data_IF_803440642182
#
_entry.id   IF_803440642182
#
_cell.length_a   1.000
_cell.length_b   1.000
_cell.length_c   1.000
_cell.angle_alpha   90.00
_cell.angle_beta   90.00
_cell.angle_gamma   90.00
#
_symmetry.space_group_name_H-M   'P 1'
#
loop_
_entity.id
_entity.type
_entity.pdbx_description
1 polymer ?
#
# COMPACT_ATOMS: atom_id res chain seq x y z
N UNK A 1 11.41 -2.38 -35.07
CA UNK A 1 11.63 -0.52 -35.37
C UNK A 1 10.49 -0.69 -35.18
N UNK A 2 9.99 -0.10 -33.76
CA UNK A 2 8.95 0.28 -32.95
C UNK A 2 9.36 1.62 -32.44
N UNK A 3 8.44 2.65 -32.41
CA UNK A 3 9.00 3.95 -31.88
C UNK A 3 8.36 4.17 -30.77
N UNK A 4 8.57 4.34 -29.97
CA UNK A 4 8.13 5.15 -28.86
C UNK A 4 7.45 6.28 -29.17
N UNK A 5 5.98 6.35 -28.91
CA UNK A 5 5.27 7.28 -29.08
C UNK A 5 4.95 7.33 -27.45
N UNK A 6 5.69 8.61 -26.87
CA UNK A 6 5.57 9.33 -25.44
C UNK A 6 4.58 10.36 -25.93
N UNK A 7 3.30 9.96 -26.08
CA UNK A 7 2.31 10.90 -25.84
C UNK A 7 2.55 11.90 -24.72
N UNK A 8 3.22 13.10 -25.25
CA UNK A 8 3.23 13.74 -24.04
C UNK A 8 1.66 14.70 -23.93
N UNK A 9 1.47 13.79 -22.20
CA UNK A 9 0.14 14.54 -22.26
C UNK A 9 0.31 15.73 -21.62
N UNK A 10 -0.22 16.44 -21.84
CA UNK A 10 0.00 18.36 -21.45
C UNK A 10 -0.77 18.24 -20.49
N UNK A 11 -0.27 17.99 -19.25
CA UNK A 11 -1.25 18.13 -17.84
C UNK A 11 -1.21 19.84 -18.02
N UNK A 12 -2.90 19.64 -17.79
CA UNK A 12 -3.81 20.99 -17.95
C UNK A 12 -3.06 20.90 -16.22
N UNK A 13 -2.93 22.24 -15.84
CA UNK A 13 -3.14 22.69 -14.37
C UNK A 13 -4.31 24.07 -14.79
N UNK A 14 -4.68 23.98 -13.45
CA UNK A 14 -5.89 24.34 -13.10
C UNK A 14 -5.53 25.15 -11.57
N UNK A 15 -5.70 26.88 -11.76
CA UNK A 15 -5.85 27.31 -10.64
C UNK A 15 -6.76 27.93 -9.32
N UNK A 16 -6.78 27.85 -8.32
CA UNK A 16 -7.60 27.86 -7.66
C UNK A 16 -8.62 26.47 -7.15
N UNK A 17 -9.49 26.62 -6.24
CA UNK A 17 -10.08 25.60 -5.91
C UNK A 17 -11.69 26.35 -5.72
N UNK A 18 -12.73 25.43 -5.97
CA UNK A 18 -14.11 26.38 -5.89
C UNK A 18 -14.64 25.82 -4.38
N UNK A 19 -14.17 24.57 -3.72
CA UNK A 19 -14.52 24.55 -2.27
C UNK A 19 -13.66 23.85 -1.58
N UNK A 20 -13.23 23.96 -0.23
CA UNK A 20 -12.45 23.08 0.44
C UNK A 20 -13.47 22.47 1.90
N UNK A 21 -13.60 21.02 2.09
CA UNK A 21 -14.42 20.11 3.05
C UNK A 21 -13.57 19.24 3.13
N UNK A 22 -12.91 19.59 5.00
CA UNK A 22 -12.32 18.67 5.51
C UNK A 22 -11.28 18.41 4.47
N UNK A 23 -10.62 17.12 4.38
CA UNK A 23 -9.94 15.81 3.31
C UNK A 23 -10.34 16.25 1.72
N UNK A 24 -11.36 16.70 1.51
CA UNK A 24 -12.17 17.03 0.41
C UNK A 24 -11.91 18.32 -0.19
N UNK A 25 -11.65 18.49 -1.59
CA UNK A 25 -11.78 19.58 -2.19
C UNK A 25 -12.07 19.42 -3.59
N UNK A 26 -13.06 20.56 -3.71
CA UNK A 26 -13.33 20.82 -5.64
C UNK A 26 -12.96 21.62 -5.94
N UNK A 27 -12.88 21.17 -7.75
CA UNK A 27 -12.03 21.87 -8.56
C UNK A 27 -13.35 21.64 -9.35
N UNK A 28 -13.48 23.20 -10.38
CA UNK A 28 -14.69 23.54 -11.54
C UNK A 28 -14.11 23.39 -12.60
N UNK A 29 -14.75 23.34 -13.94
CA UNK A 29 -13.89 23.44 -14.91
C UNK A 29 -12.99 22.61 -15.99
N UNK A 30 -13.46 21.43 -15.29
CA UNK A 30 -12.32 20.15 -15.39
C UNK A 30 -12.91 19.36 -16.38
N UNK A 31 -11.37 19.09 -17.55
CA UNK A 31 -11.63 18.65 -18.73
C UNK A 31 -11.17 17.18 -18.92
N UNK A 32 -11.64 16.37 -18.87
CA UNK A 32 -10.84 14.82 -19.47
C UNK A 32 -10.58 14.20 -17.75
N UNK A 33 -11.43 14.53 -16.90
CA UNK A 33 -10.74 13.56 -15.43
C UNK A 33 -10.96 12.52 -15.79
N UNK A 34 -10.21 11.65 -14.98
CA UNK A 34 -10.95 9.84 -15.04
C UNK A 34 -11.12 9.77 -13.40
N UNK A 35 -12.15 8.68 -13.21
CA UNK A 35 -11.84 7.99 -11.63
C UNK A 35 -10.92 7.85 -11.19
N UNK A 36 -10.46 7.54 -10.08
CA UNK A 36 -9.46 7.45 -9.09
C UNK A 36 -7.96 7.73 -9.92
N UNK A 37 -7.75 8.87 -10.53
CA UNK A 37 -6.76 10.19 -10.99
C UNK A 37 -6.55 10.47 -10.16
N UNK A 38 -4.59 9.87 -9.83
CA UNK A 38 -4.05 11.28 -9.12
C UNK A 38 -4.02 12.78 -9.98
N UNK A 39 -3.94 13.32 -8.36
CA UNK A 39 -3.98 14.76 -8.87
C UNK A 39 -2.68 15.47 -7.86
N UNK A 40 -2.03 16.36 -8.60
CA UNK A 40 -0.85 16.97 -7.82
C UNK A 40 -1.48 18.68 -7.68
N UNK A 41 -1.25 18.61 -5.93
CA UNK A 41 -1.33 20.38 -5.27
C UNK A 41 0.19 20.81 -5.36
N UNK A 42 -0.14 21.97 -5.71
CA UNK A 42 1.36 23.00 -5.74
C UNK A 42 0.88 24.30 -4.95
N UNK A 43 1.60 24.22 -3.65
CA UNK A 43 1.07 25.53 -2.83
C UNK A 43 2.25 26.80 -3.86
N UNK A 44 1.75 28.00 -3.33
CA UNK A 44 3.00 28.83 -3.21
C UNK A 44 4.31 28.89 -2.45
N UNK A 45 4.21 28.31 -1.29
CA UNK A 45 5.08 28.14 -0.14
C UNK A 45 5.95 26.47 -0.87
N UNK A 46 6.14 26.13 -2.23
CA UNK A 46 6.69 24.94 -2.64
C UNK A 46 6.06 23.95 -1.90
N UNK A 47 5.28 24.07 -0.94
CA UNK A 47 4.55 22.46 -0.38
C UNK A 47 3.85 21.74 -1.72
N UNK A 48 4.05 20.43 -1.39
CA UNK A 48 3.14 19.61 -2.63
C UNK A 48 2.30 18.73 -1.76
N UNK A 49 0.71 17.99 -2.36
CA UNK A 49 -0.16 17.30 -1.84
C UNK A 49 -0.05 16.48 -3.28
N UNK A 50 -0.84 15.43 -2.34
CA UNK A 50 -1.39 14.57 -3.20
C UNK A 50 -2.51 14.01 -3.29
N UNK A 51 -3.76 14.00 -4.06
CA UNK A 51 -4.98 13.33 -4.13
C UNK A 51 -5.49 12.55 -5.05
N UNK A 52 -6.88 11.83 -4.98
CA UNK A 52 -7.59 11.29 -5.75
C UNK A 52 -8.85 11.60 -6.10
N UNK A 53 -8.90 12.25 -7.67
CA UNK A 53 -10.33 11.78 -8.00
C UNK A 53 -11.41 10.77 -7.26
N UNK A 54 -12.61 11.19 -6.39
CA UNK A 54 -13.49 10.31 -5.46
C UNK A 54 -14.93 10.23 -6.66
N UNK A 55 -15.47 11.80 -7.24
CA UNK A 55 -16.17 11.50 -7.98
C UNK A 55 -16.19 12.74 -9.13
N UNK A 56 -16.71 12.71 -9.74
CA UNK A 56 -17.21 13.42 -10.95
C UNK A 56 -18.26 14.14 -11.72
N UNK A 57 -18.67 15.07 -11.45
CA UNK A 57 -20.21 15.47 -11.99
C UNK A 57 -19.93 16.74 -13.20
N UNK A 58 -20.48 16.52 -14.45
CA UNK A 58 -20.38 17.69 -15.47
C UNK A 58 -18.86 17.96 -15.85
N UNK A 59 -18.65 19.06 -15.05
CA UNK A 59 -17.08 19.99 -15.34
C UNK A 59 -16.53 19.86 -13.79
N UNK A 60 -17.32 19.47 -12.91
CA UNK A 60 -16.47 19.73 -11.83
C UNK A 60 -15.57 17.85 -11.41
N UNK A 61 -14.38 18.14 -10.62
CA UNK A 61 -13.94 16.85 -10.17
C UNK A 61 -13.88 16.87 -8.46
N UNK A 62 -14.70 15.92 -7.81
CA UNK A 62 -14.13 15.73 -6.35
C UNK A 62 -12.91 15.25 -6.00
N UNK A 63 -11.71 15.83 -5.04
CA UNK A 63 -10.86 14.97 -5.13
C UNK A 63 -10.57 14.87 -3.46
N UNK A 64 -10.15 13.76 -2.87
CA UNK A 64 -9.99 13.24 -1.99
C UNK A 64 -8.52 13.68 -1.80
N UNK A 65 -7.84 14.75 -0.86
CA UNK A 65 -6.31 14.94 -0.93
C UNK A 65 -5.55 14.35 0.66
N UNK A 66 -4.58 12.94 0.55
CA UNK A 66 -4.10 12.47 0.98
C UNK A 66 -4.15 13.12 2.36
N UNK A 67 -2.66 13.54 2.36
CA UNK A 67 -2.02 14.39 3.48
C UNK A 67 -2.84 15.43 4.31
N UNK A 68 -4.43 15.81 3.67
CA UNK A 68 -5.18 16.68 4.19
C UNK A 68 -4.94 17.98 3.89
N UNK A 69 -6.31 19.04 3.78
CA UNK A 69 -6.03 20.53 3.03
C UNK A 69 -5.41 21.68 4.11
N UNK A 70 -4.41 21.29 5.26
CA UNK A 70 -4.34 22.22 6.14
C UNK A 70 -3.21 23.05 4.82
N UNK A 71 -3.49 24.21 4.82
CA UNK A 71 -2.94 25.40 4.30
C UNK A 71 -3.00 25.56 2.62
N UNK A 72 -3.73 24.93 2.47
CA UNK A 72 -4.67 24.79 1.03
C UNK A 72 -5.13 25.97 0.78
N UNK A 73 -5.09 27.24 -0.27
CA UNK A 73 -5.77 28.51 -0.85
C UNK A 73 -6.93 28.12 -1.87
N UNK A 74 -8.35 28.50 -1.91
CA UNK A 74 -8.88 28.60 -2.92
C UNK A 74 -8.69 29.34 -3.86
N UNK A 75 -7.86 30.15 -3.83
CA UNK A 75 -7.27 31.15 -4.81
C UNK A 75 -6.05 30.63 -5.35
N UNK A 76 -4.88 30.58 -4.73
CA UNK A 76 -3.51 30.22 -5.15
C UNK A 76 -3.24 28.54 -4.94
N UNK A 77 -3.78 27.58 -5.01
CA UNK A 77 -3.51 26.34 -5.51
C UNK A 77 -3.59 25.95 -6.65
N UNK A 78 -2.65 25.60 -7.21
CA UNK A 78 -1.89 25.13 -8.92
C UNK A 78 -1.92 23.24 -8.48
N UNK A 79 -3.41 23.24 -9.43
CA UNK A 79 -3.46 21.56 -9.96
C UNK A 79 -3.45 21.01 -10.62
N UNK A 80 -2.83 20.14 -10.60
CA UNK A 80 -2.64 19.05 -12.14
C UNK A 80 -2.91 17.82 -11.57
N UNK A 81 -3.55 17.63 -12.75
CA UNK A 81 -4.56 16.05 -13.21
C UNK A 81 -3.09 15.33 -14.17
N UNK A 82 -2.99 14.36 -13.32
CA UNK A 82 -1.70 13.31 -13.80
C UNK A 82 -2.14 11.94 -15.00
N UNK A 83 -3.26 12.17 -15.63
CA UNK A 83 -4.03 11.10 -16.38
C UNK A 83 -4.13 9.45 -16.62
N UNK A 84 -3.41 9.40 -14.89
CA UNK A 84 -3.32 7.83 -14.30
C UNK A 84 -3.46 7.81 -12.75
N UNK A 85 -4.14 6.54 -12.35
CA UNK A 85 -4.59 6.26 -11.40
C UNK A 85 -2.98 6.16 -10.45
N UNK A 86 -3.43 5.80 -9.01
CA UNK A 86 -1.88 5.59 -8.31
C UNK A 86 -1.06 4.49 -8.52
N UNK A 87 -0.05 4.66 -8.87
CA UNK A 87 0.93 3.32 -9.39
C UNK A 87 1.99 3.36 -8.09
N UNK A 88 2.17 2.27 -7.67
CA UNK A 88 3.80 1.87 -7.21
C UNK A 88 4.75 1.20 -7.85
N UNK A 89 5.65 1.87 -7.29
CA UNK A 89 7.02 1.33 -8.11
C UNK A 89 7.47 0.06 -7.31
N UNK A 90 7.76 -0.79 -8.18
CA UNK A 90 8.35 -2.04 -7.59
C UNK A 90 9.74 -2.75 -7.94
N UNK A 91 10.22 -3.10 -7.28
CA UNK A 91 11.54 -4.44 -7.80
C UNK A 91 12.01 -5.26 -6.84
N UNK A 92 12.36 -6.67 -6.80
CA UNK A 92 12.78 -7.82 -6.15
C UNK A 92 13.54 -6.83 -4.43
N UNK A 93 14.52 -5.38 -4.85
CA UNK A 93 14.50 -5.24 -3.55
C UNK A 93 13.87 -3.99 -2.77
N UNK A 94 12.44 -4.52 -3.01
CA UNK A 94 11.56 -3.95 -1.98
C UNK A 94 11.67 -5.22 -0.82
N UNK A 95 12.48 -6.46 -0.74
CA UNK A 95 12.32 -7.29 0.50
C UNK A 95 13.39 -6.89 1.48
N UNK A 96 13.22 -6.67 2.81
CA UNK A 96 13.94 -5.95 3.74
C UNK A 96 13.44 -4.18 3.92
N UNK A 97 13.42 -4.03 3.12
CA UNK A 97 12.58 -2.45 3.42
C UNK A 97 11.07 -2.73 3.84
N UNK A 98 11.71 -0.80 4.92
CA UNK A 98 10.57 -0.29 5.05
C UNK A 98 9.84 0.84 4.55
N UNK A 99 8.86 0.79 4.28
CA UNK A 99 7.98 1.97 3.65
C UNK A 99 6.45 2.72 4.51
N UNK A 100 6.12 3.94 4.33
CA UNK A 100 5.51 4.56 4.86
C UNK A 100 4.03 3.93 4.11
N UNK A 101 2.76 4.39 4.68
CA UNK A 101 1.35 3.79 4.07
C UNK A 101 1.14 3.98 3.06
N UNK A 102 1.96 4.93 2.19
CA UNK A 102 1.79 5.36 0.63
C UNK A 102 2.77 4.46 0.04
N UNK A 103 4.11 3.86 0.83
CA UNK A 103 4.75 2.59 -0.30
C UNK A 103 5.85 3.72 -0.60
N UNK A 104 6.43 4.87 0.07
CA UNK A 104 7.86 5.47 0.58
C UNK A 104 8.71 4.92 1.09
N UNK A 105 10.14 4.74 0.93
CA UNK A 105 11.09 4.23 1.82
C UNK A 105 11.03 5.51 3.12
N UNK A 106 11.39 4.09 4.19
CA UNK A 106 11.50 4.96 5.52
C UNK A 106 12.44 4.68 6.06
N UNK A 107 13.61 3.57 5.95
CA UNK A 107 14.04 3.35 6.41
C UNK A 107 15.81 3.98 6.05
N UNK A 108 16.02 5.09 5.32
CA UNK A 108 17.19 6.00 5.11
C UNK A 108 17.97 4.94 3.80
N UNK A 109 17.64 4.19 3.88
CA UNK A 109 18.67 3.26 2.27
C UNK A 109 18.02 3.63 1.18
N UNK A 110 17.28 5.06 0.94
CA UNK A 110 17.41 6.01 0.05
C UNK A 110 15.42 5.27 -1.17
N UNK A 111 15.87 5.85 -2.40
CA UNK A 111 14.25 5.47 -3.25
C UNK A 111 14.84 4.05 -3.92
N UNK A 112 13.69 3.46 -4.48
CA UNK A 112 13.69 1.92 -4.89
C UNK A 112 14.24 2.59 -6.66
N UNK A 113 14.92 1.55 -7.40
CA UNK A 113 14.83 1.49 -8.71
C UNK A 113 13.49 0.30 -9.08
N UNK A 114 12.55 1.14 -9.47
CA UNK A 114 11.45 0.25 -10.30
C UNK A 114 11.35 -0.32 -11.39
N UNK A 115 11.47 -1.59 -11.25
CA UNK A 115 11.29 -2.87 -12.34
C UNK A 115 10.28 -2.04 -13.21
N UNK A 116 9.01 -2.17 -12.42
CA UNK A 116 7.53 -2.22 -12.72
C UNK A 116 6.80 -0.73 -12.10
N UNK A 117 6.12 0.16 -13.26
CA UNK A 117 4.82 0.54 -12.35
C UNK A 117 3.66 -0.69 -11.90
N UNK A 118 2.95 -0.80 -10.87
CA UNK A 118 1.66 -1.30 -11.02
C UNK A 118 0.67 -0.23 -10.60
N UNK A 119 -0.77 -0.61 -11.07
CA UNK A 119 -1.82 0.16 -10.18
C UNK A 119 -2.40 -0.44 -9.15
N UNK A 120 -2.16 0.09 -7.77
CA UNK A 120 -2.51 -0.10 -6.72
C UNK A 120 -3.99 -0.61 -6.04
N UNK A 121 -5.05 -0.64 -7.35
CA UNK A 121 -6.49 -1.56 -7.00
C UNK A 121 -6.10 -2.53 -7.46
N UNK A 122 -5.01 -3.28 -8.04
CA UNK A 122 -4.86 -4.48 -8.80
C UNK A 122 -5.49 -5.09 -9.62
N UNK A 123 -5.13 -6.24 -10.21
CA UNK A 123 -6.12 -6.39 -11.36
C UNK A 123 -7.39 -7.53 -11.16
N UNK A 124 -7.94 -7.96 -11.96
CA UNK A 124 -8.86 -8.79 -11.84
C UNK A 124 -8.60 -10.23 -12.03
N UNK A 125 -8.62 -11.07 -11.16
CA UNK A 125 -8.07 -12.36 -11.12
C UNK A 125 -9.41 -13.39 -12.23
N UNK A 126 -9.26 -14.04 -13.13
CA UNK A 126 -10.00 -14.69 -13.55
C UNK A 126 -10.55 -15.83 -12.68
N UNK A 127 -11.88 -16.29 -12.42
CA UNK A 127 -12.30 -17.22 -11.24
C UNK A 127 -11.49 -18.75 -12.08
N UNK A 128 -11.81 -19.09 -13.66
CA UNK A 128 -11.44 -19.98 -14.05
C UNK A 128 -10.10 -20.54 -13.85
N UNK A 129 -9.41 -19.67 -13.71
CA UNK A 129 -7.60 -19.67 -13.49
C UNK A 129 -7.67 -19.86 -11.76
N UNK A 130 -8.72 -19.98 -11.13
CA UNK A 130 -8.08 -20.34 -9.68
C UNK A 130 -8.52 -22.14 -9.33
N UNK A 131 -7.14 -22.25 -8.57
CA UNK A 131 -7.15 -23.83 -8.48
C UNK A 131 -7.11 -23.81 -6.69
N UNK A 132 -7.65 -25.06 -6.52
CA UNK A 132 -8.26 -25.87 -5.18
C UNK A 132 -6.45 -25.66 -4.15
N UNK A 133 -6.62 -24.65 -3.35
CA UNK A 133 -5.59 -24.91 -2.49
C UNK A 133 -5.01 -26.21 -1.86
N UNK A 134 -4.05 -26.77 -1.84
CA UNK A 134 -4.00 -27.87 -1.37
C UNK A 134 -2.63 -27.87 0.19
N UNK A 135 -1.55 -26.95 -0.06
CA UNK A 135 -0.85 -26.62 0.37
C UNK A 135 -0.47 -25.37 2.08
N UNK A 136 -0.21 -26.12 2.76
CA UNK A 136 0.12 -25.04 3.94
C UNK A 136 1.20 -24.05 4.20
N UNK A 137 0.91 -23.23 4.71
CA UNK A 137 1.82 -21.97 5.35
C UNK A 137 2.14 -23.00 6.91
N UNK A 138 2.76 -22.97 7.50
CA UNK A 138 3.39 -23.36 8.92
C UNK A 138 3.60 -21.99 9.78
N UNK A 139 2.75 -21.62 10.77
CA UNK A 139 2.34 -20.41 11.10
C UNK A 139 3.31 -20.28 12.63
N UNK A 140 3.48 -21.62 12.87
CA UNK A 140 4.62 -21.79 14.12
C UNK A 140 3.57 -21.98 15.53
N UNK A 141 2.27 -21.74 15.20
CA UNK A 141 1.24 -21.19 16.20
C UNK A 141 0.54 -22.85 16.32
N UNK A 142 0.32 -23.35 17.14
CA UNK A 142 -0.05 -24.76 17.04
C UNK A 142 -1.66 -24.89 17.35
N UNK A 143 -1.99 -23.55 17.48
CA UNK A 143 -3.80 -23.63 17.30
C UNK A 143 -4.62 -22.85 16.20
N UNK A 144 -3.19 -22.28 15.92
CA UNK A 144 -3.70 -21.86 13.87
C UNK A 144 -3.37 -23.34 13.46
N UNK A 145 -2.50 -23.72 13.15
CA UNK A 145 -1.63 -25.19 12.89
C UNK A 145 -2.57 -26.23 12.49
N UNK A 146 -2.90 -26.39 14.10
CA UNK A 146 -3.23 -27.78 14.51
C UNK A 146 -5.32 -27.72 14.62
N UNK A 147 -5.78 -27.19 14.15
CA UNK A 147 -7.55 -26.78 14.21
C UNK A 147 -8.06 -25.74 13.58
N UNK A 148 -7.07 -24.51 12.78
CA UNK A 148 -7.49 -23.80 11.91
C UNK A 148 -6.65 -23.38 10.66
N UNK A 149 -5.98 -24.54 10.43
CA UNK A 149 -4.75 -24.28 9.43
C UNK A 149 -4.93 -23.72 8.10
N UNK A 150 -3.70 -22.54 8.34
CA UNK A 150 -3.24 -21.63 7.24
C UNK A 150 -3.47 -22.39 5.86
N UNK A 151 -4.20 -21.76 4.86
CA UNK A 151 -3.40 -22.64 3.59
C UNK A 151 -3.41 -21.71 2.28
N UNK A 152 -2.19 -21.77 1.60
CA UNK A 152 -2.04 -21.28 0.70
C UNK A 152 -3.06 -20.49 -0.23
N UNK A 153 -3.75 -19.18 -0.21
CA UNK A 153 -4.89 -18.39 -0.81
C UNK A 153 -5.78 -18.25 -0.04
N UNK A 154 -5.60 -18.73 1.23
CA UNK A 154 -6.86 -18.59 2.23
C UNK A 154 -6.55 -17.37 3.13
N UNK A 155 -7.69 -16.61 3.28
CA UNK A 155 -7.79 -15.94 4.57
C UNK A 155 -8.47 -16.36 5.57
N UNK A 156 -7.42 -16.03 6.41
CA UNK A 156 -7.48 -16.36 8.06
C UNK A 156 -7.33 -14.97 9.16
N UNK A 157 -9.10 -14.52 9.56
CA UNK A 157 -9.15 -13.38 10.09
C UNK A 157 -9.29 -14.05 11.70
N UNK A 158 -8.19 -13.07 12.77
CA UNK A 158 -8.12 -13.44 13.75
C UNK A 158 -8.41 -11.97 14.36
N UNK A 159 -9.72 -12.42 15.33
CA UNK A 159 -10.17 -11.24 16.33
C UNK A 159 -9.71 -11.63 17.72
N UNK A 160 -9.66 -10.60 18.10
CA UNK A 160 -9.13 -9.70 19.50
C UNK A 160 -9.72 -8.59 20.51
N UNK A 161 -9.75 -9.54 21.48
CA UNK A 161 -10.24 -7.75 22.38
C UNK A 161 -9.12 -7.09 22.77
N UNK A 162 -9.57 -5.52 23.48
CA UNK A 162 -8.94 -4.59 23.76
C UNK A 162 -7.74 -5.36 24.96
N UNK A 163 -6.55 -5.17 24.59
CA UNK A 163 -5.27 -5.53 25.92
C UNK A 163 -4.80 -7.06 25.68
N UNK A 164 -5.66 -7.87 24.81
CA UNK A 164 -4.88 -8.35 24.09
C UNK A 164 -3.92 -8.47 23.35
N UNK A 165 -2.91 -9.66 23.45
CA UNK A 165 -1.08 -9.33 22.98
C UNK A 165 -1.64 -9.71 21.56
N UNK A 166 -2.10 -9.51 20.94
CA UNK A 166 -2.23 -9.21 19.22
C UNK A 166 -0.97 -9.17 18.61
N UNK A 167 -0.53 -8.08 18.31
CA UNK A 167 0.95 -7.42 18.02
C UNK A 167 1.54 -8.86 18.75
N UNK A 168 2.01 -8.85 19.73
CA UNK A 168 3.38 -10.47 19.70
C UNK A 168 2.61 -11.45 18.98
N UNK A 169 1.63 -11.77 18.87
CA UNK A 169 1.03 -12.89 18.20
C UNK A 169 1.51 -12.61 16.61
N UNK A 170 1.47 -11.93 15.92
CA UNK A 170 1.57 -11.32 14.65
C UNK A 170 2.82 -11.42 14.37
N UNK A 171 4.05 -10.67 15.20
CA UNK A 171 5.28 -10.84 15.00
C UNK A 171 5.58 -12.05 14.97
N UNK A 172 5.10 -13.25 16.10
CA UNK A 172 5.49 -14.28 16.55
C UNK A 172 5.12 -14.95 15.35
N UNK A 173 4.15 -15.01 14.09
CA UNK A 173 3.79 -15.73 13.08
C UNK A 173 5.27 -15.37 11.94
N UNK A 174 5.34 -13.83 12.00
CA UNK A 174 6.18 -13.75 11.21
C UNK A 174 7.69 -14.30 11.37
N UNK A 175 7.97 -14.24 12.70
CA UNK A 175 9.20 -15.27 12.83
C UNK A 175 9.48 -16.19 12.56
N UNK A 176 8.12 -17.19 12.65
CA UNK A 176 8.23 -18.34 12.26
C UNK A 176 7.48 -18.78 11.30
N UNK A 177 6.73 -17.80 10.44
CA UNK A 177 6.38 -18.84 9.47
C UNK A 177 7.30 -19.49 8.18
N UNK A 178 6.82 -20.59 7.92
CA UNK A 178 7.13 -21.37 6.73
C UNK A 178 6.72 -21.85 5.71
N UNK A 179 7.09 -22.41 4.86
CA UNK A 179 6.32 -23.80 4.05
C UNK A 179 6.47 -25.34 4.28
N UNK A 180 7.21 -25.10 5.45
CA UNK A 180 7.58 -26.69 5.78
C UNK A 180 9.01 -26.74 5.12
N UNK A 181 9.34 -27.79 5.91
CA UNK A 181 11.48 -28.34 5.48
C UNK A 181 11.27 -29.21 4.48
N UNK A 182 10.75 -29.26 4.05
CA UNK A 182 10.94 -29.94 2.46
C UNK A 182 10.51 -29.22 1.29
N UNK A 183 10.43 -27.92 1.50
CA UNK A 183 9.89 -26.51 0.49
C UNK A 183 11.34 -25.62 0.24
N UNK A 184 11.73 -26.05 -1.00
CA UNK A 184 13.41 -25.39 -1.75
C UNK A 184 12.03 -24.24 -2.58
N UNK A 185 11.12 -23.67 -1.75
CA UNK A 185 10.37 -22.64 -2.75
C UNK A 185 10.82 -21.41 -1.78
N UNK A 186 10.94 -20.13 -2.66
CA UNK A 186 11.10 -18.68 -1.63
C UNK A 186 9.74 -18.57 -1.60
N UNK A 187 9.84 -17.74 -0.13
CA UNK A 187 9.16 -17.88 0.87
C UNK A 187 9.62 -16.30 1.44
N UNK A 188 8.36 -15.11 1.28
CA UNK A 188 8.62 -14.12 2.09
C UNK A 188 7.26 -13.51 2.57
N UNK A 189 7.16 -12.39 3.27
CA UNK A 189 5.91 -11.88 4.14
C UNK A 189 5.87 -10.45 3.51
N UNK A 190 4.65 -9.92 3.37
CA UNK A 190 4.44 -8.71 3.39
C UNK A 190 3.55 -8.53 4.85
N UNK A 191 4.29 -7.30 5.23
CA UNK A 191 3.37 -6.71 6.62
C UNK A 191 2.99 -5.75 6.65
N UNK A 192 1.98 -5.41 7.20
CA UNK A 192 1.12 -3.98 7.00
C UNK A 192 0.61 -3.73 8.15
N UNK A 193 0.82 -2.78 8.98
CA UNK A 193 0.70 -1.86 10.20
C UNK A 193 -0.20 -0.62 9.89
N UNK A 194 -1.66 -0.77 9.96
CA UNK A 194 -2.47 0.77 9.85
C UNK A 194 -2.89 1.08 11.26
N UNK A 195 -2.78 2.73 11.12
CA UNK A 195 -2.86 3.30 12.06
C UNK A 195 -2.46 3.20 13.46
N UNK A 196 -1.11 1.96 14.01
CA UNK A 196 -0.40 2.04 15.04
C UNK A 196 0.21 3.45 15.80
N UNK A 197 0.48 2.62 16.92
CA UNK A 197 1.02 3.46 17.57
C UNK A 197 2.71 3.55 17.44
N UNK A 198 3.42 4.42 17.45
CA UNK A 198 4.98 4.45 17.26
C UNK A 198 5.90 2.95 18.09
N UNK A 199 5.30 3.39 19.31
CA UNK A 199 5.74 2.18 20.27
C UNK A 199 5.83 1.14 19.38
N UNK A 200 4.50 0.46 19.17
CA UNK A 200 4.16 -1.00 18.62
C UNK A 200 4.94 -0.92 16.83
N UNK A 201 4.85 0.37 16.06
CA UNK A 201 5.85 0.23 15.17
C UNK A 201 7.22 -0.18 15.54
N UNK A 202 7.42 0.72 16.20
CA UNK A 202 8.94 0.02 16.67
C UNK A 202 9.19 -1.17 17.12
N UNK A 203 8.47 -1.53 17.97
CA UNK A 203 8.26 -3.23 18.35
C UNK A 203 8.31 -4.41 16.99
N UNK A 204 7.61 -3.41 16.38
CA UNK A 204 7.88 -4.76 15.09
C UNK A 204 8.77 -4.79 14.20
N UNK A 205 9.15 -3.53 14.06
CA UNK A 205 10.71 -3.08 13.68
C UNK A 205 12.02 -3.90 14.58
N UNK A 206 12.01 -3.65 15.31
CA UNK A 206 13.09 -4.44 16.36
C UNK A 206 13.13 -5.84 16.26
N UNK A 207 11.77 -6.24 16.49
CA UNK A 207 11.36 -7.59 16.57
C UNK A 207 11.84 -8.28 15.01
N UNK A 208 11.69 -7.92 14.13
CA UNK A 208 12.10 -8.83 13.15
C UNK A 208 13.17 -8.62 12.82
N UNK A 209 14.72 -7.50 12.67
CA UNK A 209 15.53 -6.97 12.83
C UNK A 209 16.18 -8.32 13.77
N UNK A 210 16.02 -8.19 14.82
CA UNK A 210 16.20 -9.07 15.72
C UNK A 210 16.33 -10.56 15.58
N UNK A 211 14.89 -10.76 15.41
CA UNK A 211 15.02 -12.43 15.35
C UNK A 211 15.81 -12.90 13.38
N UNK A 212 16.43 -12.03 12.56
CA UNK A 212 16.82 -12.27 11.27
C UNK A 212 15.91 -12.48 10.12
N UNK A 213 14.74 -12.39 10.43
CA UNK A 213 13.45 -12.40 9.38
C UNK A 213 13.06 -10.62 8.65
N UNK A 214 13.68 -10.31 9.09
CA UNK A 214 13.90 -8.53 8.28
C UNK A 214 13.87 -9.12 6.85
N UNK A 215 15.03 -9.89 6.70
CA UNK A 215 15.34 -9.44 5.07
C UNK A 215 14.32 -10.45 4.24
N UNK A 216 13.54 -11.05 4.68
CA UNK A 216 12.96 -11.90 3.95
C UNK A 216 10.86 -11.25 4.18
N UNK A 217 10.92 -10.06 4.65
CA UNK A 217 10.11 -8.95 5.11
C UNK A 217 9.71 -7.54 4.76
N UNK A 218 9.11 -7.55 3.73
CA UNK A 218 8.19 -5.83 3.32
C UNK A 218 7.17 -5.55 4.22
N UNK A 219 7.97 -4.49 4.76
CA UNK A 219 7.18 -3.83 6.02
C UNK A 219 6.70 -2.24 5.40
N UNK A 220 5.40 -2.33 5.58
CA UNK A 220 4.15 -0.74 5.59
C UNK A 220 3.82 -0.45 6.99
N UNK A 221 4.23 0.72 7.24
CA UNK A 221 3.77 1.47 8.84
C UNK A 221 2.79 2.40 7.75
N UNK A 222 1.78 2.65 8.68
CA UNK A 222 0.87 3.78 8.57
C UNK A 222 1.23 3.99 9.92
N UNK A 223 1.21 5.07 10.69
CA UNK A 223 0.91 5.50 11.98
C UNK A 223 -0.06 6.07 12.59
N UNK A 224 -0.79 6.00 13.49
CA UNK A 224 -1.56 6.64 14.07
C UNK A 224 -2.09 8.55 14.27
N UNK A 225 -0.87 8.90 14.28
CA UNK A 225 -0.73 10.19 13.79
C UNK A 225 -0.28 10.55 12.27
N UNK A 226 -0.08 9.41 11.14
CA UNK A 226 -0.37 10.32 10.33
C UNK A 226 -1.84 10.20 9.12
N UNK A 227 -1.95 10.98 8.15
CA UNK A 227 -3.16 10.81 7.49
C UNK A 227 -4.44 9.76 7.30
N UNK A 228 -5.57 10.13 7.53
CA UNK A 228 -6.43 8.94 7.90
C UNK A 228 -6.38 8.40 6.42
N UNK A 229 -6.70 8.95 5.21
CA UNK A 229 -6.84 8.83 4.06
C UNK A 229 -5.11 8.24 3.42
N UNK A 230 -4.20 7.84 4.06
CA UNK A 230 -3.20 7.07 4.10
C UNK A 230 -3.15 5.44 4.20
N UNK A 231 -4.10 5.62 5.54
CA UNK A 231 -4.43 4.18 6.01
C UNK A 231 -5.47 3.28 5.13
N UNK A 232 -6.30 4.33 4.55
CA UNK A 232 -7.07 3.40 3.10
C UNK A 232 -6.22 3.10 2.49
N UNK A 233 -5.25 3.33 1.79
CA UNK A 233 -3.82 2.75 0.73
C UNK A 233 -3.16 1.98 1.25
N UNK A 234 -2.90 2.41 2.31
CA UNK A 234 -1.72 0.80 2.80
C UNK A 234 -1.90 -0.77 2.71
N UNK A 235 -2.87 -1.44 2.90
CA UNK A 235 -3.70 -2.48 2.57
C UNK A 235 -3.38 -2.61 0.96
N UNK A 236 -4.19 -1.95 0.34
CA UNK A 236 -3.69 -1.89 -1.26
C UNK A 236 -2.21 -1.67 -1.71
N UNK A 237 -1.80 -0.82 -1.14
CA UNK A 237 -0.26 -0.76 -1.23
C UNK A 237 0.28 -2.36 -1.08
N UNK A 238 0.00 -2.80 0.02
CA UNK A 238 0.64 -3.76 0.38
C UNK A 238 0.30 -4.98 -0.57
N UNK A 239 -0.76 -5.03 -0.69
CA UNK A 239 -1.46 -6.41 -1.63
C UNK A 239 -0.72 -6.22 -3.16
N UNK A 240 -0.42 -4.86 -3.54
CA UNK A 240 0.12 -4.78 -4.89
C UNK A 240 1.56 -5.39 -4.93
N UNK A 241 2.33 -4.96 -3.51
CA UNK A 241 3.73 -5.37 -3.48
C UNK A 241 3.51 -7.22 -3.40
N UNK A 242 2.77 -7.63 -2.59
CA UNK A 242 2.31 -8.66 -2.60
C UNK A 242 2.01 -10.06 -3.48
N UNK A 243 1.41 -9.27 -4.65
CA UNK A 243 1.22 -9.74 -6.26
C UNK A 243 2.10 -9.49 -6.53
N UNK A 244 3.19 -8.56 -6.87
CA UNK A 244 4.28 -8.61 -7.51
C UNK A 244 5.09 -9.62 -7.41
N UNK A 245 5.24 -9.66 -5.90
CA UNK A 245 6.28 -11.26 -5.72
C UNK A 245 6.03 -12.42 -6.06
N UNK A 246 4.25 -12.35 -5.91
CA UNK A 246 3.80 -13.70 -6.01
C UNK A 246 3.97 -14.52 -7.74
N UNK A 247 3.14 -13.35 -8.34
CA UNK A 247 2.82 -14.01 -9.79
C UNK A 247 4.21 -13.16 -10.36
N UNK A 248 4.77 -12.42 -10.74
CA UNK A 248 6.07 -12.02 -11.34
C UNK A 248 7.38 -12.20 -11.25
N UNK A 249 7.31 -12.77 -9.52
CA UNK A 249 8.74 -13.38 -9.19
C UNK A 249 8.65 -14.67 -8.72
N UNK A 250 7.27 -15.57 -8.60
CA UNK A 250 7.00 -17.06 -8.51
C UNK A 250 7.17 -17.34 -6.97
N UNK A 251 7.69 -15.94 -6.18
CA UNK A 251 7.33 -16.43 -4.46
C UNK A 251 6.36 -16.81 -3.93
N UNK A 252 6.35 -17.46 -2.64
CA UNK A 252 5.43 -17.73 -1.78
C UNK A 252 5.34 -16.77 -0.67
N UNK A 253 4.05 -16.06 -0.52
CA UNK A 253 3.96 -14.59 -0.35
C UNK A 253 2.89 -14.97 0.87
N UNK A 254 3.24 -14.66 2.51
CA UNK A 254 2.43 -14.52 3.54
C UNK A 254 2.06 -12.61 3.96
N UNK A 255 1.05 -12.33 3.49
CA UNK A 255 0.68 -11.26 4.20
C UNK A 255 -0.04 -11.27 5.31
N UNK A 256 0.60 -10.45 6.23
CA UNK A 256 -0.10 -10.14 7.51
C UNK A 256 -0.59 -8.64 7.29
N UNK A 257 -1.79 -8.33 7.58
CA UNK A 257 -2.24 -6.98 7.56
C UNK A 257 -2.75 -7.08 9.35
N UNK A 258 -2.44 -5.45 9.83
CA UNK A 258 -3.00 -5.61 11.38
C UNK A 258 -3.88 -4.36 11.74
N UNK A 259 -4.81 -4.64 11.97
CA UNK A 259 -5.52 -2.86 12.78
C UNK A 259 -6.35 -2.49 11.35
N UNK A 260 -6.75 -3.55 10.75
CA UNK A 260 -7.61 -2.95 9.54
C UNK A 260 -9.16 -3.06 10.35
#
# INVERSE_FOLDING_TARGET
>A
MNRNREEKFMAIEYLGLSEINGPLVVLEGVKNASYEEIVEFHMDDGTRKIGRIIEIYEDKAVIQVFEGTDGMSLGNTHTRLTGRPMEIGLSPEILGRTFNGIGQPIDGLGDITPDVKLNINGLPLNPVAREYPRNYINTGISAIDGLTTLIRGQKLPIFSGNGLPHDKLAAQIVQQASLGEDSDEDFAIVFAAMGVKYDVAEFFRRTFEESGAADHVVMFLNLANDPVVERLLTPKIALTAAEYLAFEKGMHILVILTDI
#
